data_IF_946287050431
#
_entry.id   IF_946287050431
#
_cell.length_a   1.000
_cell.length_b   1.000
_cell.length_c   1.000
_cell.angle_alpha   90.00
_cell.angle_beta   90.00
_cell.angle_gamma   90.00
#
_symmetry.space_group_name_H-M   'P 1'
#
loop_
_entity.id
_entity.type
_entity.pdbx_description
1 polymer ?
#
# COMPACT_ATOMS: atom_id res chain seq x y z
N UNK A 1 28.67 10.49 44.58
CA UNK A 1 27.35 9.26 43.86
C UNK A 1 26.10 9.64 43.64
N UNK A 2 25.79 10.47 42.73
CA UNK A 2 24.90 11.23 42.43
C UNK A 2 24.26 11.65 40.79
N UNK A 3 25.19 11.10 40.38
CA UNK A 3 25.18 10.85 38.63
C UNK A 3 24.97 9.64 37.85
N UNK A 4 25.13 8.18 38.91
CA UNK A 4 24.89 7.07 37.98
C UNK A 4 23.46 6.75 37.81
N UNK A 5 22.04 7.39 38.31
CA UNK A 5 21.01 6.64 38.50
C UNK A 5 19.97 7.69 36.73
N UNK A 6 20.93 8.49 36.63
CA UNK A 6 20.20 9.40 34.87
C UNK A 6 20.83 8.58 33.80
N UNK A 7 21.99 8.02 33.90
CA UNK A 7 22.48 7.83 32.80
C UNK A 7 21.97 6.39 32.23
N UNK A 8 21.98 5.63 33.49
CA UNK A 8 21.72 4.17 33.34
C UNK A 8 20.23 4.00 32.63
N UNK A 9 19.47 5.22 33.33
CA UNK A 9 17.55 5.56 33.06
C UNK A 9 17.63 5.94 31.34
N UNK A 10 18.55 6.98 30.86
CA UNK A 10 18.80 7.52 29.60
C UNK A 10 19.24 6.31 28.70
N UNK A 11 19.93 5.60 28.88
CA UNK A 11 19.99 4.38 28.14
C UNK A 11 19.14 3.16 28.09
N UNK A 12 18.40 2.72 29.02
CA UNK A 12 16.98 1.98 28.94
C UNK A 12 16.26 2.99 27.91
N UNK A 13 15.79 3.98 27.88
CA UNK A 13 15.15 5.12 26.89
C UNK A 13 15.23 4.38 25.45
N UNK A 14 16.81 4.95 25.27
CA UNK A 14 17.32 4.75 24.06
C UNK A 14 17.22 3.57 23.27
N UNK A 15 17.00 2.26 24.20
CA UNK A 15 16.83 1.08 24.11
C UNK A 15 15.71 0.98 23.27
N UNK A 16 14.65 1.58 24.36
CA UNK A 16 13.04 1.19 24.02
C UNK A 16 12.94 1.92 22.73
N UNK A 17 13.31 3.09 22.30
CA UNK A 17 12.85 3.58 21.16
C UNK A 17 13.56 3.21 20.20
N UNK A 18 14.79 2.31 20.31
CA UNK A 18 15.68 1.76 19.15
C UNK A 18 14.63 0.74 18.50
N UNK A 19 14.00 -0.21 19.65
CA UNK A 19 13.15 -1.27 18.88
C UNK A 19 11.72 -0.91 19.06
N UNK A 20 11.68 0.30 19.48
CA UNK A 20 9.79 0.76 18.71
C UNK A 20 10.35 1.22 17.36
N UNK A 21 11.18 1.75 16.97
CA UNK A 21 11.11 2.63 15.70
C UNK A 21 11.95 1.31 14.72
N UNK A 22 12.29 0.11 14.89
CA UNK A 22 12.14 -1.07 14.25
C UNK A 22 10.94 -1.53 13.72
N UNK A 23 10.09 -2.00 15.04
CA UNK A 23 9.10 -2.47 14.82
C UNK A 23 8.27 -1.65 13.91
N UNK A 24 8.01 -0.46 14.17
CA UNK A 24 7.26 0.88 13.04
C UNK A 24 8.07 1.06 12.25
N UNK A 25 9.17 1.11 11.67
CA UNK A 25 9.85 0.75 10.38
C UNK A 25 9.77 -0.80 9.69
N UNK A 26 9.01 -1.87 10.37
CA UNK A 26 8.19 -3.62 9.63
C UNK A 26 7.34 -3.52 9.23
N UNK A 27 6.78 -2.76 10.05
CA UNK A 27 5.16 -2.25 9.86
C UNK A 27 5.01 -1.47 8.25
N UNK A 28 5.70 -0.31 8.80
CA UNK A 28 5.96 0.44 7.49
C UNK A 28 6.06 0.03 6.01
N UNK A 29 7.04 -0.80 6.13
CA UNK A 29 7.33 -1.69 4.64
C UNK A 29 6.63 -2.50 4.42
N UNK A 30 5.85 -3.45 5.04
CA UNK A 30 4.70 -4.23 4.84
C UNK A 30 3.40 -3.25 4.29
N UNK A 31 3.07 -2.19 4.87
CA UNK A 31 2.02 -1.67 4.18
C UNK A 31 2.26 -0.77 3.25
N UNK A 32 3.46 -0.67 3.04
CA UNK A 32 3.76 0.08 1.04
C UNK A 32 3.76 -1.38 0.41
N UNK A 33 4.37 -2.46 0.79
CA UNK A 33 4.07 -3.61 -0.11
C UNK A 33 2.85 -4.33 -0.30
N UNK A 34 2.09 -4.24 0.39
CA UNK A 34 0.48 -3.93 0.57
C UNK A 34 -0.29 -3.02 -0.60
N UNK A 35 0.05 -1.79 0.04
CA UNK A 35 0.08 -0.28 -0.86
C UNK A 35 0.22 -0.92 -2.18
N UNK A 36 1.30 -1.34 -2.81
CA UNK A 36 1.59 -1.79 -4.20
C UNK A 36 0.64 -2.49 -5.20
N UNK A 37 0.55 -3.86 -3.76
CA UNK A 37 -0.47 -4.90 -4.40
C UNK A 37 -1.89 -4.23 -4.63
N UNK A 38 -1.83 -3.75 -3.68
CA UNK A 38 -3.50 -3.27 -3.46
C UNK A 38 -3.35 -1.99 -4.87
N UNK A 39 -2.31 -1.07 -5.27
CA UNK A 39 -2.69 -0.40 -6.44
C UNK A 39 -2.87 -1.06 -7.87
N UNK A 40 -1.42 -2.20 -7.68
CA UNK A 40 -1.45 -3.22 -8.90
C UNK A 40 -2.99 -3.49 -9.48
N UNK A 41 -3.21 -4.16 -8.34
CA UNK A 41 -4.88 -4.90 -8.20
C UNK A 41 -6.06 -3.81 -8.78
N UNK A 42 -6.04 -2.79 -8.26
CA UNK A 42 -6.87 -1.65 -8.86
C UNK A 42 -6.47 -1.08 -10.09
N UNK A 43 -5.27 -1.07 -10.79
CA UNK A 43 -5.26 -0.51 -11.83
C UNK A 43 -5.24 -1.73 -12.92
N UNK A 44 -5.25 -2.86 -12.76
CA UNK A 44 -5.95 -3.87 -13.62
C UNK A 44 -7.59 -3.97 -13.68
N UNK A 45 -8.56 -3.98 -12.17
CA UNK A 45 -9.57 -4.13 -12.08
C UNK A 45 -10.20 -2.48 -12.98
N UNK A 46 -9.43 -1.31 -12.92
CA UNK A 46 -10.02 0.13 -13.66
C UNK A 46 -9.90 -0.75 -15.37
N UNK A 47 -8.57 -0.94 -15.82
CA UNK A 47 -8.06 -0.98 -16.96
C UNK A 47 -9.23 -2.28 -17.54
N UNK A 48 -9.44 -3.37 -16.81
CA UNK A 48 -10.36 -4.31 -17.64
C UNK A 48 -11.92 -3.89 -17.46
N UNK A 49 -12.48 -2.44 -16.47
CA UNK A 49 -13.73 -2.58 -16.52
C UNK A 49 -13.82 -0.93 -17.83
N UNK A 50 -12.60 -0.52 -18.24
CA UNK A 50 -12.01 0.62 -19.25
C UNK A 50 -12.64 -0.89 -20.52
N UNK A 51 -12.32 -1.75 -20.77
CA UNK A 51 -12.49 -3.00 -21.78
C UNK A 51 -13.83 -3.58 -21.41
N UNK A 52 -14.22 -3.81 -20.53
CA UNK A 52 -15.46 -4.26 -20.43
C UNK A 52 -16.62 -3.37 -20.84
N UNK A 53 -17.94 -4.05 -21.31
CA UNK A 53 -19.26 -3.40 -21.60
C UNK A 53 -20.73 -4.37 -21.56
N UNK A 54 -21.22 -3.70 -21.63
CA UNK A 54 -23.05 -4.57 -21.59
C UNK A 54 -23.69 -3.85 -23.25
N UNK A 55 -23.20 -2.76 -23.57
CA UNK A 55 -23.65 -2.10 -24.60
C UNK A 55 -22.64 -1.30 -25.31
N UNK A 56 -23.36 -0.75 -26.57
CA UNK A 56 -21.96 -0.03 -27.34
C UNK A 56 -21.60 1.12 -26.90
N UNK A 57 -22.81 1.94 -25.70
CA UNK A 57 -22.51 3.24 -25.04
C UNK A 57 -21.73 2.38 -24.24
N UNK A 58 -21.41 1.93 -23.49
CA UNK A 58 -20.59 2.01 -22.35
C UNK A 58 -19.02 1.61 -23.28
N UNK A 59 -18.71 1.66 -24.46
CA UNK A 59 -17.10 1.52 -24.97
C UNK A 59 -17.07 3.36 -25.32
N UNK A 60 -15.92 3.80 -24.87
CA UNK A 60 -15.54 5.03 -24.93
C UNK A 60 -15.38 5.73 -26.58
N UNK A 61 -14.94 4.31 -27.09
CA UNK A 61 -15.07 4.18 -28.84
C UNK A 61 -14.93 2.69 -29.14
N UNK A 62 -15.74 2.79 -30.36
CA UNK A 62 -15.77 0.88 -30.72
C UNK A 62 -17.22 0.38 -30.62
N UNK A 63 -17.20 -0.74 -30.48
CA UNK A 63 -18.71 -1.30 -30.03
C UNK A 63 -18.42 -2.23 -29.21
N UNK A 64 -19.24 -2.85 -28.37
CA UNK A 64 -19.39 -4.04 -27.01
C UNK A 64 -19.52 -5.73 -28.02
N UNK A 65 -18.45 -5.91 -28.11
CA UNK A 65 -18.69 -7.44 -28.81
C UNK A 65 -18.00 -8.52 -27.58
N UNK A 66 -19.01 -9.28 -27.49
CA UNK A 66 -18.59 -10.53 -26.45
C UNK A 66 -18.42 -9.95 -24.92
N UNK A 67 -18.67 -8.72 -24.91
CA UNK A 67 -18.55 -8.04 -23.27
C UNK A 67 -17.86 -7.39 -23.20
N UNK A 68 -16.72 -7.21 -24.47
CA UNK A 68 -15.42 -5.92 -24.62
C UNK A 68 -15.78 -4.99 -25.46
N UNK A 69 -15.20 -3.70 -25.27
CA UNK A 69 -14.91 -2.91 -26.33
C UNK A 69 -14.03 -3.20 -27.40
N UNK A 70 -14.24 -3.46 -28.95
CA UNK A 70 -13.39 -3.75 -29.72
C UNK A 70 -13.85 -2.42 -31.20
N UNK A 71 -12.98 -2.18 -31.58
CA UNK A 71 -13.20 -0.56 -32.07
C UNK A 71 -11.79 -0.20 -32.96
#
# INVERSE_FOLDING_TARGET
MKGQLSAEMIILLAVVLAIVAIAANYLLQTAQQSGESAMNKTTQITTTMEKTCITDADCKSGKCVNGMCSG
#
